data_IF_546489788118
#
_entry.id   IF_546489788118
#
_cell.length_a   1.000
_cell.length_b   1.000
_cell.length_c   1.000
_cell.angle_alpha   90.00
_cell.angle_beta   90.00
_cell.angle_gamma   90.00
#
_symmetry.space_group_name_H-M   'P 1'
#
loop_
_entity.id
_entity.type
_entity.pdbx_description
1 polymer ?
#
# COMPACT_ATOMS: atom_id res chain seq x y z
N UNK A 1 15.51 -1.61 9.05
CA UNK A 1 15.19 -2.75 10.09
C UNK A 1 16.13 -3.94 10.31
N UNK A 2 16.12 -4.75 9.57
CA UNK A 2 17.10 -5.98 9.39
C UNK A 2 19.27 -5.65 9.34
N UNK A 3 19.01 -4.21 8.64
CA UNK A 3 20.85 -3.93 9.21
C UNK A 3 20.95 -2.99 9.82
N UNK A 4 19.79 -2.68 11.11
CA UNK A 4 19.85 -2.47 12.52
C UNK A 4 19.66 -3.22 13.33
N UNK A 5 19.21 -4.39 12.95
CA UNK A 5 19.44 -5.56 13.80
C UNK A 5 20.84 -6.26 13.73
N UNK A 6 21.13 -6.32 12.56
CA UNK A 6 22.72 -6.93 12.27
C UNK A 6 23.58 -5.88 13.08
N UNK A 7 23.89 -4.78 12.61
CA UNK A 7 24.50 -3.76 13.62
C UNK A 7 24.35 -4.16 15.59
N UNK A 8 23.44 -5.01 15.90
CA UNK A 8 23.24 -4.78 17.56
C UNK A 8 22.70 -3.26 18.21
N UNK A 9 22.40 -2.73 16.96
CA UNK A 9 21.82 -1.15 17.70
C UNK A 9 20.26 -1.37 18.18
N UNK A 10 19.83 -2.41 18.49
CA UNK A 10 18.60 -2.68 19.03
C UNK A 10 18.41 -4.02 19.61
N UNK A 11 18.53 -3.83 20.97
CA UNK A 11 18.04 -5.68 21.60
C UNK A 11 16.31 -5.74 21.57
N UNK A 12 16.36 -6.83 21.67
CA UNK A 12 14.88 -7.09 21.55
C UNK A 12 14.23 -7.87 22.26
N UNK A 13 15.32 -7.82 23.72
CA UNK A 13 14.96 -9.03 24.88
C UNK A 13 13.77 -8.46 25.24
N UNK A 14 12.99 -7.08 25.52
CA UNK A 14 11.87 -6.59 26.36
C UNK A 14 10.77 -6.53 25.15
N UNK A 15 10.83 -7.15 23.94
CA UNK A 15 10.15 -7.01 22.71
C UNK A 15 8.53 -7.53 23.25
N UNK A 16 7.78 -7.25 23.51
CA UNK A 16 5.79 -7.64 23.59
C UNK A 16 5.06 -7.80 22.47
N UNK A 17 5.24 -6.86 22.04
CA UNK A 17 4.42 -6.57 20.61
C UNK A 17 4.85 -6.53 19.24
N UNK A 18 4.85 -7.02 18.18
CA UNK A 18 5.28 -7.07 17.01
C UNK A 18 3.73 -7.06 16.15
N UNK A 19 4.18 -6.13 15.18
CA UNK A 19 3.08 -5.41 13.84
C UNK A 19 3.39 -5.66 12.75
N UNK A 20 2.81 -6.16 11.91
CA UNK A 20 3.15 -6.40 10.88
C UNK A 20 1.88 -5.70 9.72
N UNK A 21 2.03 -4.80 9.55
CA UNK A 21 1.25 -3.57 8.26
C UNK A 21 1.61 -3.87 6.90
N UNK A 22 0.10 -3.97 6.54
CA UNK A 22 0.07 -3.73 4.42
C UNK A 22 1.03 -5.23 4.44
N UNK A 23 0.75 -6.75 4.86
CA UNK A 23 1.23 -7.85 4.80
C UNK A 23 1.16 -8.71 3.57
N UNK A 24 0.45 -8.36 2.30
CA UNK A 24 0.30 -8.73 1.30
C UNK A 24 0.88 -7.55 0.34
N UNK A 25 1.56 -6.71 0.58
CA UNK A 25 2.51 -6.16 -0.35
C UNK A 25 3.87 -6.29 0.27
N UNK A 26 3.81 -6.72 1.35
CA UNK A 26 5.87 -7.29 1.95
C UNK A 26 5.79 -8.61 1.03
N UNK A 27 4.63 -9.78 0.78
CA UNK A 27 5.19 -10.56 0.05
C UNK A 27 4.78 -10.25 -1.06
N UNK A 28 4.80 -9.57 -1.91
CA UNK A 28 4.21 -9.05 -3.82
C UNK A 28 5.56 -8.60 -3.88
N UNK A 29 6.68 -7.76 -2.96
CA UNK A 29 7.46 -7.63 -3.00
C UNK A 29 9.31 -8.48 -2.42
N UNK A 30 8.15 -9.49 -2.17
CA UNK A 30 9.58 -10.63 -1.88
C UNK A 30 10.02 -10.36 -0.70
N UNK A 31 9.49 -9.95 0.42
CA UNK A 31 9.67 -9.78 2.11
C UNK A 31 9.98 -10.92 3.04
N UNK A 32 9.00 -12.09 2.10
CA UNK A 32 8.63 -13.10 3.08
C UNK A 32 9.74 -13.62 3.74
N UNK A 33 10.66 -14.07 3.41
CA UNK A 33 12.23 -15.07 3.74
C UNK A 33 12.61 -13.20 4.73
N UNK A 34 12.71 -12.47 4.52
CA UNK A 34 13.53 -11.68 5.36
C UNK A 34 12.47 -11.22 6.49
N UNK A 35 11.24 -11.27 6.45
CA UNK A 35 10.53 -11.04 7.51
C UNK A 35 10.61 -12.59 8.61
N UNK A 36 10.66 -13.50 8.01
CA UNK A 36 10.98 -14.69 8.43
C UNK A 36 12.62 -14.80 9.32
N UNK A 37 13.75 -14.37 9.05
CA UNK A 37 14.72 -14.19 9.51
C UNK A 37 14.50 -13.02 10.57
N UNK A 38 13.81 -12.41 10.71
CA UNK A 38 13.17 -10.82 11.85
C UNK A 38 12.79 -11.77 12.90
N UNK A 39 11.64 -12.54 12.39
CA UNK A 39 11.17 -13.10 13.84
C UNK A 39 11.74 -14.52 14.21
N UNK A 40 12.59 -15.30 13.49
CA UNK A 40 13.49 -16.18 14.52
C UNK A 40 14.26 -15.71 15.37
N UNK A 41 14.69 -14.02 14.75
CA UNK A 41 15.46 -13.34 16.17
C UNK A 41 14.52 -12.54 17.30
N UNK A 42 13.44 -12.50 16.91
CA UNK A 42 12.34 -12.02 18.57
C UNK A 42 12.92 -13.06 19.67
N UNK A 43 12.24 -12.49 20.64
CA UNK A 43 11.89 -13.38 22.22
C UNK A 43 10.11 -13.68 21.38
N UNK A 44 10.48 -15.47 21.87
CA UNK A 44 9.43 -15.82 21.94
C UNK A 44 7.78 -16.14 22.93
N UNK A 45 8.23 -14.87 23.75
CA UNK A 45 6.94 -14.55 24.35
C UNK A 45 6.53 -12.99 24.13
N UNK A 46 5.37 -12.52 22.93
CA UNK A 46 5.20 -11.85 22.43
C UNK A 46 3.75 -11.48 21.92
N UNK A 47 2.99 -10.58 21.51
CA UNK A 47 2.01 -10.53 20.99
C UNK A 47 2.24 -9.95 19.38
N UNK A 48 1.57 -10.66 18.63
CA UNK A 48 1.83 -10.87 17.23
C UNK A 48 0.34 -10.17 16.42
N UNK A 49 0.60 -9.18 15.63
CA UNK A 49 -0.74 -7.91 15.07
C UNK A 49 -0.17 -8.74 13.70
N UNK A 50 -1.03 -9.14 12.56
CA UNK A 50 -0.93 -9.28 11.25
C UNK A 50 -1.68 -7.94 10.44
N UNK A 51 -1.72 -7.36 10.01
CA UNK A 51 -2.78 -6.51 9.26
C UNK A 51 -2.66 -6.92 7.07
N UNK A 52 -3.78 -6.83 6.98
CA UNK A 52 -3.63 -6.97 5.33
C UNK A 52 -4.84 -6.29 4.66
N UNK A 53 -4.42 -6.09 3.52
CA UNK A 53 -6.27 -5.71 2.78
C UNK A 53 -6.30 -6.64 2.00
N UNK A 54 -5.56 -7.84 1.78
CA UNK A 54 -5.89 -9.11 1.19
C UNK A 54 -5.46 -10.47 1.67
N UNK A 55 -5.99 -10.89 1.99
CA UNK A 55 -5.50 -12.84 2.23
C UNK A 55 -5.65 -13.62 1.41
N UNK A 56 -4.23 -13.52 1.02
CA UNK A 56 -3.62 -14.66 -0.06
C UNK A 56 -2.95 -15.87 0.69
N UNK A 57 -3.09 -17.07 0.13
CA UNK A 57 -2.33 -18.21 0.77
C UNK A 57 -0.83 -17.87 1.17
N UNK A 58 -0.14 -17.11 0.21
CA UNK A 58 1.28 -16.85 0.88
C UNK A 58 1.04 -15.86 2.06
N UNK A 59 0.31 -14.98 2.40
CA UNK A 59 -0.59 -14.10 3.84
C UNK A 59 -0.76 -14.84 4.71
N UNK A 60 -1.26 -16.49 4.61
CA UNK A 60 -1.93 -16.59 5.41
C UNK A 60 -0.22 -18.54 5.62
N UNK A 61 -0.01 -17.94 5.25
CA UNK A 61 1.66 -19.07 5.05
C UNK A 61 1.76 -18.05 6.38
N UNK A 62 2.77 -17.06 5.65
CA UNK A 62 2.40 -15.87 6.46
C UNK A 62 2.80 -15.58 8.29
N UNK A 63 1.09 -15.51 8.37
CA UNK A 63 0.36 -15.59 9.32
C UNK A 63 0.62 -16.53 10.29
N UNK A 64 0.66 -17.86 9.69
CA UNK A 64 1.00 -19.48 10.36
C UNK A 64 2.29 -19.51 11.13
N UNK A 65 3.28 -18.65 10.30
CA UNK A 65 4.85 -18.90 10.69
C UNK A 65 5.02 -17.71 11.34
N UNK A 66 4.07 -16.83 11.49
CA UNK A 66 4.31 -15.25 12.38
C UNK A 66 3.48 -16.27 13.60
N UNK A 67 2.46 -16.55 13.94
CA UNK A 67 2.05 -17.35 15.29
C UNK A 67 2.53 -18.10 16.16
N UNK A 68 3.81 -18.46 15.38
CA UNK A 68 4.79 -19.40 16.57
C UNK A 68 3.80 -20.48 16.45
N UNK A 69 4.67 -22.24 16.32
CA UNK A 69 4.41 -23.61 16.83
C UNK A 69 4.30 -23.12 18.45
N UNK A 70 4.88 -22.34 19.73
CA UNK A 70 4.79 -22.30 20.55
C UNK A 70 3.72 -21.30 21.46
N UNK A 71 2.85 -20.45 20.89
CA UNK A 71 2.16 -19.85 21.13
C UNK A 71 1.09 -20.67 21.55
N UNK A 72 0.89 -21.14 22.36
CA UNK A 72 -1.11 -21.54 23.40
C UNK A 72 -2.46 -21.57 22.21
N UNK A 73 -2.23 -20.09 22.01
CA UNK A 73 -3.28 -19.76 21.36
C UNK A 73 -3.48 -19.80 19.98
N UNK A 74 -4.65 -20.17 19.16
CA UNK A 74 -4.83 -19.85 17.74
C UNK A 74 -4.67 -18.47 17.44
N UNK A 75 -4.18 -18.31 16.08
CA UNK A 75 -4.23 -16.73 15.47
C UNK A 75 -6.30 -17.00 15.10
N UNK A 76 -6.32 -15.57 15.47
CA UNK A 76 -7.56 -15.06 15.56
C UNK A 76 -7.93 -14.14 14.34
N UNK A 77 -8.62 -14.67 13.29
CA UNK A 77 -8.37 -14.13 12.01
C UNK A 77 -10.15 -13.38 12.36
N UNK A 78 -9.80 -12.37 12.17
CA UNK A 78 -10.86 -10.95 12.04
C UNK A 78 -10.32 -10.50 10.56
N UNK A 79 -11.62 -10.89 9.53
CA UNK A 79 -11.43 -10.72 8.26
C UNK A 79 -13.06 -9.21 8.98
N UNK A 80 -12.75 -8.24 8.34
CA UNK A 80 -13.89 -7.00 7.98
C UNK A 80 -14.29 -7.07 6.59
N UNK A 81 -14.76 -8.20 5.92
CA UNK A 81 -15.69 -8.33 4.83
C UNK A 81 -16.18 -6.89 4.46
N UNK A 82 -15.99 -5.99 3.64
CA UNK A 82 -16.89 -4.76 3.17
C UNK A 82 -18.13 -5.38 2.21
N UNK A 83 -19.43 -5.66 3.12
CA UNK A 83 -20.79 -5.77 2.26
C UNK A 83 -21.05 -4.70 1.21
N UNK A 84 -19.94 -4.23 0.95
CA UNK A 84 -20.03 -3.30 -0.18
C UNK A 84 -19.33 -2.77 -1.17
N UNK A 85 -19.34 -3.87 -2.45
CA UNK A 85 -18.67 -3.61 -3.62
C UNK A 85 -18.00 -2.49 -3.85
N UNK A 86 -16.67 -1.64 -3.24
CA UNK A 86 -16.06 -0.53 -3.61
C UNK A 86 -16.70 -0.01 -5.39
N UNK A 87 -16.66 -0.40 -6.09
CA UNK A 87 -16.88 0.01 -7.71
C UNK A 87 -18.80 0.18 -7.61
N UNK A 88 -19.41 -0.19 -6.50
CA UNK A 88 -20.94 0.10 -7.23
C UNK A 88 -21.14 1.20 -7.21
N UNK A 89 -20.85 2.45 -6.14
CA UNK A 89 -20.86 3.82 -6.74
C UNK A 89 -19.62 4.42 -7.35
N UNK A 90 -18.92 3.68 -8.15
CA UNK A 90 -18.26 4.66 -8.57
C UNK A 90 -18.64 4.54 -10.57
N UNK A 91 -18.43 6.02 -10.84
CA UNK A 91 -18.98 6.54 -12.12
C UNK A 91 -17.94 5.92 -12.93
N UNK A 92 -17.61 5.08 -13.79
CA UNK A 92 -16.22 4.90 -14.26
C UNK A 92 -16.99 5.31 -16.26
N UNK A 93 -16.05 5.72 -16.31
CA UNK A 93 -16.15 6.51 -17.84
C UNK A 93 -14.99 6.19 -19.04
N UNK A 94 -14.66 5.77 -20.19
CA UNK A 94 -13.64 5.60 -21.30
C UNK A 94 -14.06 6.59 -22.10
N UNK A 95 -12.65 7.25 -23.00
CA UNK A 95 -12.65 8.34 -23.08
C UNK A 95 -11.56 8.13 -24.36
N UNK A 96 -11.78 7.80 -25.63
CA UNK A 96 -10.88 7.69 -26.64
C UNK A 96 -10.39 8.64 -27.32
N UNK A 97 -9.53 9.16 -27.06
CA UNK A 97 -8.49 10.35 -27.74
C UNK A 97 -6.86 9.73 -28.17
N UNK A 98 -6.58 10.46 -29.47
CA UNK A 98 -5.19 10.30 -29.94
C UNK A 98 -4.06 10.73 -28.60
N UNK A 99 -2.72 10.61 -28.72
CA UNK A 99 -2.00 10.38 -27.48
C UNK A 99 -1.56 12.21 -26.90
N UNK A 100 -1.72 12.46 -28.05
CA UNK A 100 -1.24 14.34 -28.43
C UNK A 100 -2.35 14.84 -27.81
N UNK A 101 -3.47 14.35 -27.58
CA UNK A 101 -4.36 15.57 -27.10
C UNK A 101 -5.27 15.44 -25.65
N UNK A 102 -4.74 14.44 -24.86
CA UNK A 102 -4.76 13.62 -23.66
C UNK A 102 -4.87 14.88 -22.71
N UNK A 103 -3.65 16.06 -23.01
CA UNK A 103 -3.32 16.86 -22.02
C UNK A 103 -4.26 18.22 -22.06
N UNK A 104 -4.89 18.64 -23.17
CA UNK A 104 -6.00 19.29 -23.85
C UNK A 104 -7.25 18.60 -23.25
N UNK A 105 -7.72 17.32 -23.16
CA UNK A 105 -8.79 17.05 -22.52
C UNK A 105 -8.86 17.15 -21.63
N UNK A 106 -7.81 16.40 -20.88
CA UNK A 106 -7.93 16.46 -19.02
C UNK A 106 -7.99 18.60 -18.74
N UNK A 107 -7.01 19.05 -19.18
CA UNK A 107 -7.55 20.40 -18.91
C UNK A 107 -9.30 20.84 -19.37
N UNK A 108 -9.43 20.65 -20.29
CA UNK A 108 -10.80 20.88 -20.51
C UNK A 108 -11.95 20.12 -19.23
N UNK A 109 -11.60 18.66 -19.50
CA UNK A 109 -12.18 18.39 -17.80
C UNK A 109 -12.12 18.79 -16.73
N UNK A 110 -11.03 19.21 -16.05
CA UNK A 110 -10.73 19.79 -14.93
C UNK A 110 -12.06 21.11 -14.95
N UNK A 111 -11.67 22.00 -15.49
CA UNK A 111 -12.38 23.33 -15.75
C UNK A 111 -13.88 23.25 -16.17
N UNK A 112 -14.19 22.23 -16.95
CA UNK A 112 -15.85 21.98 -16.83
C UNK A 112 -16.64 21.58 -15.56
N UNK A 113 -15.58 20.36 -15.25
CA UNK A 113 -15.98 19.75 -13.64
C UNK A 113 -16.26 20.36 -12.85
N UNK A 114 -15.46 21.39 -12.58
CA UNK A 114 -14.37 22.33 -11.55
C UNK A 114 -14.35 21.76 -10.00
N UNK A 115 -13.36 20.29 -10.61
CA UNK A 115 -13.05 19.48 -9.39
C UNK A 115 -12.24 19.74 -8.31
N UNK A 116 -12.45 20.34 -7.18
CA UNK A 116 -11.76 20.93 -6.15
C UNK A 116 -10.28 19.89 -6.11
N UNK A 117 -10.18 18.36 -5.80
CA UNK A 117 -9.11 17.61 -5.76
C UNK A 117 -9.60 16.62 -6.80
N UNK A 118 -8.20 16.47 -7.69
CA UNK A 118 -7.96 15.37 -8.61
C UNK A 118 -7.02 14.76 -8.53
N UNK A 119 -7.46 13.28 -8.67
CA UNK A 119 -5.97 12.35 -8.67
C UNK A 119 -5.71 11.52 -10.12
N UNK A 120 -4.43 12.01 -10.42
CA UNK A 120 -3.99 11.25 -12.02
C UNK A 120 -3.21 11.23 -12.14
N UNK A 121 -3.68 9.28 -12.57
CA UNK A 121 -2.42 8.55 -12.69
C UNK A 121 -2.03 8.62 -13.93
N UNK A 122 -0.88 8.66 -14.21
CA UNK A 122 0.29 8.44 -15.68
C UNK A 122 1.18 7.32 -15.09
N UNK A 123 1.58 6.73 -16.27
CA UNK A 123 2.69 5.99 -16.39
C UNK A 123 3.82 6.36 -16.34
N UNK A 124 4.05 7.20 -16.73
CA UNK A 124 5.53 7.75 -16.97
C UNK A 124 5.90 9.21 -16.28
N UNK A 125 7.09 9.18 -15.30
CA UNK A 125 7.51 10.51 -14.12
C UNK A 125 7.59 11.22 -15.39
N UNK A 126 7.94 11.78 -16.51
CA UNK A 126 8.15 12.72 -16.96
C UNK A 126 6.86 13.10 -17.57
N UNK A 127 5.67 12.37 -17.67
CA UNK A 127 4.26 12.77 -18.43
C UNK A 127 3.51 13.51 -16.99
N UNK A 128 4.13 13.31 -15.50
CA UNK A 128 3.46 13.94 -14.75
C UNK A 128 3.55 15.09 -14.50
N UNK A 129 4.70 15.95 -14.99
CA UNK A 129 5.35 16.77 -14.84
C UNK A 129 5.20 17.84 -16.07
N UNK A 130 4.15 17.36 -16.81
CA UNK A 130 3.40 17.92 -18.15
C UNK A 130 2.41 18.31 -17.97
N UNK A 131 1.52 17.38 -17.29
CA UNK A 131 0.36 17.45 -17.05
C UNK A 131 -0.37 18.28 -15.87
N UNK A 132 0.79 18.99 -14.69
CA UNK A 132 0.96 19.80 -14.43
C UNK A 132 1.38 21.52 -14.24
N UNK A 133 1.89 21.05 -15.60
CA UNK A 133 2.52 22.47 -16.35
C UNK A 133 1.66 23.03 -17.43
N UNK A 134 1.16 22.20 -17.60
CA UNK A 134 -0.07 22.75 -19.14
C UNK A 134 -1.93 23.36 -17.82
N UNK A 135 -1.56 23.05 -16.68
CA UNK A 135 -2.94 23.17 -15.68
C UNK A 135 -2.78 24.97 -15.33
N UNK A 136 -1.19 25.92 -15.65
CA UNK A 136 -0.91 26.95 -15.36
C UNK A 136 -1.85 28.14 -15.69
N UNK A 137 -3.01 28.31 -14.79
CA UNK A 137 -3.53 29.60 -14.14
C UNK A 137 -5.07 29.57 -13.21
N UNK A 138 -4.39 28.52 -12.84
CA UNK A 138 -5.91 28.34 -11.56
C UNK A 138 -5.47 27.97 -10.17
N UNK A 139 -6.19 28.13 -9.31
CA UNK A 139 -5.88 28.20 -8.24
C UNK A 139 -6.35 26.69 -7.52
N UNK A 140 -5.83 25.92 -8.31
CA UNK A 140 -6.46 24.40 -7.22
C UNK A 140 -4.36 23.60 -7.15
N UNK A 141 -4.45 23.76 -5.50
CA UNK A 141 -3.40 22.89 -5.50
C UNK A 141 -2.98 21.59 -5.89
N UNK A 142 -2.48 21.57 -7.11
CA UNK A 142 -2.53 19.94 -7.50
C UNK A 142 -1.06 19.05 -6.62
N UNK A 143 -1.47 18.52 -5.85
CA UNK A 143 -0.50 17.19 -5.45
C UNK A 143 -0.30 16.35 -5.91
N UNK A 144 0.55 16.01 -7.30
CA UNK A 144 1.25 15.30 -7.97
C UNK A 144 1.72 14.05 -7.73
N UNK A 145 1.85 13.38 -7.56
CA UNK A 145 2.67 12.17 -6.88
C UNK A 145 3.23 10.90 -7.70
N UNK A 146 4.30 11.30 -8.06
CA UNK A 146 5.09 9.95 -8.77
C UNK A 146 4.87 8.45 -8.06
N UNK A 147 4.14 7.43 -8.80
CA UNK A 147 4.36 5.72 -8.27
C UNK A 147 6.09 5.50 -8.43
N UNK A 148 6.50 5.04 -7.40
CA UNK A 148 7.63 4.27 -7.45
C UNK A 148 7.49 3.07 -7.29
#
# INVERSE_FOLDING_TARGET
MLDLAHQRALHFDELKVMVLDEADRMVDMGFADDIHKIIERLPANRQNLLFSATITDDVRALAYDFSDRQMTDLAAEISISPNVRAAANVKQWLITVDKDTKSALLSHLINEQQWDQALIFTGEKTQCSQAGCSTGKTRHHSGLYPWR
#
